data_IF_415525318787
#
_entry.id   IF_415525318787
#
_cell.length_a   1.000
_cell.length_b   1.000
_cell.length_c   1.000
_cell.angle_alpha   90.00
_cell.angle_beta   90.00
_cell.angle_gamma   90.00
#
_symmetry.space_group_name_H-M   'P 1'
#
loop_
_entity.id
_entity.type
_entity.pdbx_description
1 polymer ?
#
# COMPACT_ATOMS: atom_id res chain seq x y z
N UNK A 1 21.42 -2.80 48.76
CA UNK A 1 22.12 -2.90 47.40
C UNK A 1 20.71 -3.19 46.77
N UNK A 2 20.08 -2.06 46.40
CA UNK A 2 18.79 -2.23 44.98
C UNK A 2 19.37 -2.12 43.97
N UNK A 3 18.97 -3.48 43.00
CA UNK A 3 19.45 -3.54 42.13
C UNK A 3 18.60 -3.23 40.96
N UNK A 4 18.13 -1.78 40.05
CA UNK A 4 17.89 -1.26 39.16
C UNK A 4 17.98 -2.43 38.11
N UNK A 5 17.11 -2.74 37.93
CA UNK A 5 16.70 -3.41 36.76
C UNK A 5 16.89 -2.45 35.70
N UNK A 6 16.91 -2.83 34.67
CA UNK A 6 17.80 -2.55 33.51
C UNK A 6 16.01 -2.37 32.20
N UNK A 7 15.86 -0.83 32.24
CA UNK A 7 14.91 -0.34 31.35
C UNK A 7 14.69 -0.88 30.00
N UNK A 8 14.02 -1.42 29.85
CA UNK A 8 14.16 -2.49 28.09
C UNK A 8 14.49 -1.42 27.23
N UNK A 9 15.33 -1.26 26.63
CA UNK A 9 15.72 -0.56 25.29
C UNK A 9 15.06 -0.43 24.04
N UNK A 10 13.88 1.16 24.32
CA UNK A 10 12.74 1.36 23.78
C UNK A 10 13.37 2.46 22.02
N UNK A 11 14.56 1.73 21.45
CA UNK A 11 14.75 2.38 20.09
C UNK A 11 13.74 2.37 19.28
N UNK A 12 13.77 3.27 18.45
CA UNK A 12 12.41 3.63 17.79
C UNK A 12 12.98 3.01 16.53
N UNK A 13 12.58 2.59 15.52
CA UNK A 13 13.03 2.11 14.15
C UNK A 13 12.43 2.74 13.18
N UNK A 14 13.39 3.85 13.17
CA UNK A 14 13.07 5.04 11.68
C UNK A 14 13.11 4.90 10.78
N UNK A 15 13.42 3.97 10.30
CA UNK A 15 14.15 2.85 8.59
C UNK A 15 12.66 2.49 8.74
N UNK A 16 11.58 1.71 9.48
CA UNK A 16 10.30 1.18 9.18
C UNK A 16 9.31 2.25 9.66
N UNK A 17 9.78 2.98 10.08
CA UNK A 17 8.34 4.47 10.05
C UNK A 17 8.64 5.16 8.64
N UNK A 18 9.73 5.36 8.46
CA UNK A 18 10.06 6.50 6.93
C UNK A 18 9.81 5.29 6.16
N UNK A 19 9.69 4.12 5.87
CA UNK A 19 9.10 2.90 4.90
C UNK A 19 7.46 2.96 5.20
N UNK A 20 6.76 3.41 5.89
CA UNK A 20 5.40 3.54 6.19
C UNK A 20 5.44 4.90 5.64
N UNK A 21 5.91 5.84 5.39
CA UNK A 21 5.47 7.30 5.11
C UNK A 21 5.63 6.94 3.72
N UNK A 22 6.64 6.12 2.67
CA UNK A 22 6.90 6.37 1.51
C UNK A 22 6.07 5.37 0.25
N UNK A 23 5.31 6.55 0.04
CA UNK A 23 4.27 6.16 -1.35
C UNK A 23 5.06 5.28 -2.43
N UNK A 24 6.27 5.28 -2.47
CA UNK A 24 6.43 4.20 -3.46
C UNK A 24 6.67 2.53 -2.90
N UNK A 25 6.47 2.45 -1.70
CA UNK A 25 6.16 1.21 -1.20
C UNK A 25 4.77 0.46 -1.75
N UNK A 26 4.20 1.51 -1.77
CA UNK A 26 2.52 1.25 -1.98
C UNK A 26 2.28 0.95 -3.65
N UNK A 27 2.79 1.68 -4.12
CA UNK A 27 2.83 1.58 -5.49
C UNK A 27 1.46 3.19 -6.13
N UNK A 28 0.73 3.06 -6.95
CA UNK A 28 -0.61 3.82 -7.28
C UNK A 28 -1.83 3.13 -6.91
N UNK A 29 -3.42 4.19 -6.83
CA UNK A 29 -4.25 3.90 -6.22
C UNK A 29 -5.42 2.94 -7.52
N UNK A 30 -6.15 2.24 -7.00
CA UNK A 30 -6.94 1.84 -7.59
C UNK A 30 -8.14 3.18 -8.19
N UNK A 31 -8.38 3.40 -9.41
CA UNK A 31 -9.35 3.91 -10.16
C UNK A 31 -11.07 3.38 -10.20
N UNK A 32 -12.00 3.82 -9.42
CA UNK A 32 -13.08 3.15 -9.13
C UNK A 32 -14.00 3.54 -10.08
N UNK A 33 -15.39 2.69 -10.21
CA UNK A 33 -16.10 3.54 -11.25
C UNK A 33 -15.85 2.97 -12.35
N UNK A 34 -14.82 2.19 -12.92
CA UNK A 34 -14.58 1.70 -14.27
C UNK A 34 -15.40 0.47 -14.38
N UNK A 35 -15.53 -0.40 -15.86
CA UNK A 35 -15.89 -1.65 -15.65
C UNK A 35 -14.29 -2.46 -15.88
N UNK A 36 -13.43 -1.90 -15.53
CA UNK A 36 -12.32 -2.69 -15.59
C UNK A 36 -10.78 -1.96 -14.61
N UNK A 37 -9.57 -2.63 -14.25
CA UNK A 37 -8.99 -2.45 -13.63
C UNK A 37 -7.94 -1.47 -13.85
N UNK A 38 -7.65 -0.11 -13.50
CA UNK A 38 -6.91 0.83 -13.56
C UNK A 38 -5.96 1.84 -12.43
N UNK A 39 -4.85 1.78 -12.51
CA UNK A 39 -4.17 2.32 -11.51
C UNK A 39 -3.45 4.03 -11.61
N UNK A 40 -4.00 4.62 -11.16
CA UNK A 40 -3.23 5.51 -11.15
C UNK A 40 -2.03 5.70 -10.20
N UNK A 41 -0.74 6.41 -11.35
CA UNK A 41 0.46 6.94 -10.40
C UNK A 41 0.51 8.30 -10.55
N UNK A 42 1.35 8.85 -9.72
CA UNK A 42 2.12 10.19 -9.66
C UNK A 42 2.90 10.10 -10.84
N UNK A 43 2.98 11.38 -11.87
CA UNK A 43 4.01 11.95 -12.16
C UNK A 43 5.29 11.99 -12.37
N UNK A 44 5.75 11.79 -10.95
CA UNK A 44 7.03 12.12 -10.58
C UNK A 44 7.51 10.02 -10.28
N UNK A 45 6.36 9.39 -10.17
CA UNK A 45 6.91 8.24 -9.37
C UNK A 45 7.73 7.16 -10.01
N UNK A 46 9.04 6.97 -8.77
CA UNK A 46 10.25 6.36 -9.30
C UNK A 46 9.86 4.83 -9.89
N UNK A 47 10.99 4.48 -10.66
CA UNK A 47 10.51 3.28 -10.60
C UNK A 47 9.86 1.75 -9.82
N UNK A 48 10.04 1.82 -8.80
CA UNK A 48 10.03 1.08 -7.56
C UNK A 48 8.54 1.50 -7.28
N UNK A 49 7.70 2.69 -7.32
CA UNK A 49 6.34 2.83 -7.11
C UNK A 49 5.80 2.08 -8.52
N UNK A 50 6.06 2.21 -9.65
CA UNK A 50 5.42 1.70 -11.01
C UNK A 50 5.47 0.09 -10.94
N UNK A 51 6.41 -0.58 -10.43
CA UNK A 51 6.45 -2.03 -10.19
C UNK A 51 5.26 -2.07 -9.29
N UNK A 52 5.43 -1.47 -8.14
CA UNK A 52 4.00 -1.71 -7.01
C UNK A 52 2.70 -1.37 -7.52
N UNK A 53 2.82 -0.46 -8.39
CA UNK A 53 1.54 -0.03 -8.98
C UNK A 53 0.97 -1.60 -10.07
N UNK A 54 1.82 -1.69 -10.73
CA UNK A 54 1.47 -3.23 -11.43
C UNK A 54 1.45 -3.95 -10.52
N UNK A 55 1.64 -4.53 -9.09
CA UNK A 55 1.30 -5.92 -8.28
C UNK A 55 -0.36 -5.57 -7.57
N UNK A 56 -0.64 -3.66 -7.29
CA UNK A 56 -2.15 -3.08 -7.04
C UNK A 56 -2.54 -3.77 -8.29
N UNK A 57 -2.20 -3.73 -9.69
CA UNK A 57 -3.03 -3.97 -10.52
C UNK A 57 -3.50 -5.82 -10.09
N UNK A 58 -2.72 -6.20 -10.30
CA UNK A 58 -2.77 -7.64 -10.55
C UNK A 58 -3.84 -8.15 -9.46
N UNK A 59 -3.25 -7.51 -8.02
CA UNK A 59 -3.99 -7.58 -6.92
C UNK A 59 -5.45 -7.36 -6.95
N UNK A 60 -6.05 -6.12 -7.35
CA UNK A 60 -6.98 -5.89 -8.23
C UNK A 60 -7.93 -7.14 -8.91
N UNK A 61 -6.83 -7.53 -10.34
CA UNK A 61 -7.92 -8.25 -10.73
C UNK A 61 -7.69 -9.46 -9.97
N UNK A 62 -7.16 -10.04 -9.07
CA UNK A 62 -7.12 -11.71 -8.24
C UNK A 62 -8.52 -11.71 -7.39
N UNK A 63 -8.51 -10.37 -6.69
CA UNK A 63 -9.48 -10.15 -5.81
C UNK A 63 -10.71 -9.74 -6.22
N UNK A 64 -11.03 -9.64 -7.93
CA UNK A 64 -12.23 -9.55 -8.31
C UNK A 64 -13.29 -8.14 -8.23
N UNK A 65 -12.03 -7.28 -7.82
CA UNK A 65 -12.40 -5.49 -7.19
C UNK A 65 -13.70 -5.39 -8.26
N UNK A 66 -13.81 -4.91 -9.48
CA UNK A 66 -14.94 -4.97 -10.27
C UNK A 66 -16.04 -5.56 -10.04
N UNK A 67 -16.03 -6.50 -10.01
CA UNK A 67 -17.22 -7.73 -9.74
C UNK A 67 -17.67 -7.56 -8.95
N UNK A 68 -17.00 -7.40 -7.67
CA UNK A 68 -17.92 -7.22 -6.58
C UNK A 68 -18.16 -6.01 -6.22
N UNK A 69 -17.53 -4.82 -6.85
CA UNK A 69 -17.30 -3.75 -6.94
C UNK A 69 -19.29 -3.34 -7.48
N UNK A 70 -19.32 -3.68 -8.74
CA UNK A 70 -20.61 -3.97 -9.45
C UNK A 70 -21.93 -4.54 -8.74
N UNK A 71 -21.64 -6.30 -8.28
CA UNK A 71 -22.03 -6.43 -7.76
C UNK A 71 -23.01 -5.75 -6.44
N UNK A 72 -22.13 -5.03 -5.84
CA UNK A 72 -23.12 -4.28 -4.10
C UNK A 72 -23.47 -3.24 -4.75
N UNK A 73 -23.28 -2.51 -5.85
CA UNK A 73 -23.77 -1.52 -6.53
C UNK A 73 -25.41 -1.87 -7.62
N UNK A 74 -25.54 -3.61 -7.25
CA UNK A 74 -26.33 -4.07 -8.19
C UNK A 74 -26.82 -3.42 -9.87
N UNK A 75 -25.38 -3.80 -10.65
CA UNK A 75 -24.59 -3.50 -11.62
C UNK A 75 -25.10 -4.88 -12.31
#
# INVERSE_FOLDING_TARGET
KIELAAVEDTTIDLGHVFRVLDYAEYGGEPLLGLGGVSIICHGGSPPKAIQNAVSVAARAVRAGLVEHSAKELNL
#
